data_IF_876363429077
#
_entry.id   IF_876363429077
#
_cell.length_a   1.000
_cell.length_b   1.000
_cell.length_c   1.000
_cell.angle_alpha   90.00
_cell.angle_beta   90.00
_cell.angle_gamma   90.00
#
_symmetry.space_group_name_H-M   'P 1'
#
loop_
_entity.id
_entity.type
_entity.pdbx_description
1 polymer ?
#
# COMPACT_ATOMS: atom_id res chain seq x y z
N UNK A 1 -26.60 4.12 -10.77
CA UNK A 1 -26.44 5.73 -10.77
C UNK A 1 -25.40 6.36 -11.93
N UNK A 2 -25.85 7.25 -12.53
CA UNK A 2 -24.91 8.03 -13.47
C UNK A 2 -24.67 9.52 -12.98
N UNK A 3 -23.38 9.90 -12.57
CA UNK A 3 -23.28 11.16 -12.21
C UNK A 3 -22.07 11.82 -13.82
N UNK A 4 -22.60 13.24 -14.01
CA UNK A 4 -22.21 13.55 -15.30
C UNK A 4 -20.46 14.16 -15.11
N UNK A 5 -20.12 13.68 -16.07
CA UNK A 5 -18.21 13.92 -16.42
C UNK A 5 -18.08 15.37 -15.57
N UNK A 6 -18.91 16.44 -15.81
CA UNK A 6 -18.59 18.33 -15.53
C UNK A 6 -18.80 18.17 -14.05
N UNK A 7 -19.11 16.97 -13.02
CA UNK A 7 -19.07 16.84 -11.65
C UNK A 7 -17.73 16.80 -11.31
N UNK A 8 -17.35 17.99 -10.65
CA UNK A 8 -15.94 18.36 -9.95
C UNK A 8 -15.73 18.05 -8.34
N UNK A 9 -16.85 17.58 -7.79
CA UNK A 9 -17.24 17.47 -6.32
C UNK A 9 -16.35 15.89 -5.81
N UNK A 10 -16.18 15.62 -4.47
CA UNK A 10 -15.58 14.48 -4.15
C UNK A 10 -16.78 14.01 -3.95
N UNK A 11 -17.03 12.63 -4.31
CA UNK A 11 -17.70 11.58 -4.57
C UNK A 11 -17.60 10.80 -3.50
N UNK A 12 -18.51 9.87 -2.90
CA UNK A 12 -18.05 8.85 -2.11
C UNK A 12 -19.82 7.90 -2.27
N UNK A 13 -19.81 6.58 -2.99
CA UNK A 13 -20.99 5.95 -3.60
C UNK A 13 -20.87 4.66 -3.15
N UNK A 14 -22.28 4.09 -2.58
CA UNK A 14 -22.39 2.97 -2.16
C UNK A 14 -23.23 2.10 -3.19
N UNK A 15 -23.59 1.39 -3.78
CA UNK A 15 -24.11 0.35 -4.19
C UNK A 15 -25.46 -0.19 -3.79
N UNK A 16 -24.90 -1.35 -2.64
CA UNK A 16 -25.63 -1.71 -1.41
C UNK A 16 -26.02 -3.36 -2.39
N UNK A 17 -26.84 -3.98 -1.70
CA UNK A 17 -27.19 -5.10 -1.91
C UNK A 17 -27.99 -5.14 -3.82
N UNK A 18 -27.36 -6.36 -4.71
CA UNK A 18 -27.70 -6.69 -5.60
C UNK A 18 -27.15 -6.01 -6.83
N UNK A 19 -27.14 -6.36 -7.98
CA UNK A 19 -26.59 -6.02 -9.08
C UNK A 19 -26.62 -4.58 -10.14
N UNK A 20 -26.21 -3.19 -9.06
CA UNK A 20 -25.70 -2.39 -9.86
C UNK A 20 -24.74 -1.95 -10.63
N UNK A 21 -25.67 -0.16 -11.17
CA UNK A 21 -25.17 0.38 -12.24
C UNK A 21 -24.30 1.49 -11.75
N UNK A 22 -22.77 1.81 -11.48
CA UNK A 22 -22.10 3.19 -11.20
C UNK A 22 -21.52 3.60 -12.22
N UNK A 23 -21.88 4.72 -12.28
CA UNK A 23 -20.48 5.66 -12.83
C UNK A 23 -20.65 7.10 -12.09
N UNK A 24 -19.07 7.72 -12.05
CA UNK A 24 -18.65 8.01 -11.31
C UNK A 24 -18.47 10.02 -12.53
N UNK A 25 -18.00 10.64 -12.03
CA UNK A 25 -17.58 12.06 -12.97
C UNK A 25 -16.26 12.19 -12.45
N UNK A 26 -16.22 13.64 -13.01
CA UNK A 26 -14.46 14.20 -13.30
C UNK A 26 -14.20 14.95 -12.10
N UNK A 27 -14.47 14.07 -11.00
CA UNK A 27 -14.17 14.64 -9.94
C UNK A 27 -12.89 13.90 -8.82
N UNK A 28 -12.68 14.00 -7.52
CA UNK A 28 -12.08 12.33 -6.68
C UNK A 28 -13.41 11.70 -6.08
N UNK A 29 -13.41 10.46 -6.50
CA UNK A 29 -14.24 9.48 -6.69
C UNK A 29 -14.37 8.20 -6.09
N UNK A 30 -15.18 7.79 -4.77
CA UNK A 30 -14.93 6.16 -4.47
C UNK A 30 -15.97 5.42 -4.76
N UNK A 31 -16.12 4.44 -5.05
CA UNK A 31 -17.44 3.93 -5.75
C UNK A 31 -17.03 2.30 -4.70
N UNK A 32 -18.37 1.73 -4.25
CA UNK A 32 -18.28 0.64 -3.94
C UNK A 32 -19.63 -0.68 -4.36
N UNK A 33 -19.38 -1.59 -4.84
CA UNK A 33 -20.55 -2.01 -5.38
C UNK A 33 -21.28 -2.31 -4.16
N UNK A 34 -20.79 -3.62 -3.78
CA UNK A 34 -21.43 -4.07 -2.50
C UNK A 34 -21.79 -5.85 -2.38
N UNK A 35 -23.03 -5.84 -3.08
CA UNK A 35 -23.76 -7.33 -3.03
C UNK A 35 -24.03 -7.75 -4.03
N UNK A 36 -23.37 -8.45 -4.99
CA UNK A 36 -23.88 -8.97 -7.04
C UNK A 36 -23.07 -8.40 -7.55
N UNK A 37 -23.60 -8.60 -8.83
CA UNK A 37 -22.84 -8.18 -9.77
C UNK A 37 -22.78 -6.99 -10.63
N UNK A 38 -21.87 -6.28 -9.86
CA UNK A 38 -21.51 -4.45 -9.96
C UNK A 38 -21.12 -4.29 -11.63
N UNK A 39 -21.63 -3.11 -12.00
CA UNK A 39 -20.72 -2.42 -13.04
C UNK A 39 -20.36 -0.98 -12.75
N UNK A 40 -19.00 -0.74 -12.20
CA UNK A 40 -18.65 0.35 -11.86
C UNK A 40 -17.80 1.11 -12.83
N UNK A 41 -17.93 2.28 -12.94
CA UNK A 41 -16.85 3.16 -13.90
C UNK A 41 -16.65 4.49 -13.10
N UNK A 42 -15.47 4.34 -13.33
CA UNK A 42 -14.65 5.89 -12.65
C UNK A 42 -14.59 6.62 -13.88
N UNK A 43 -14.39 8.28 -13.40
CA UNK A 43 -14.10 9.14 -14.79
C UNK A 43 -13.20 9.70 -15.08
N UNK A 44 -13.10 10.92 -14.85
CA UNK A 44 -11.32 11.97 -15.16
C UNK A 44 -10.68 12.16 -14.06
N UNK A 45 -11.44 12.24 -12.57
CA UNK A 45 -10.74 12.23 -11.53
C UNK A 45 -9.64 11.23 -11.07
N UNK A 46 -9.55 11.36 -9.78
CA UNK A 46 -8.67 10.00 -8.93
C UNK A 46 -9.87 9.59 -8.57
N UNK A 47 -9.84 8.18 -8.73
CA UNK A 47 -10.61 7.25 -8.51
C UNK A 47 -10.28 5.67 -7.70
N UNK A 48 -11.43 5.54 -6.59
CA UNK A 48 -11.11 4.39 -5.96
C UNK A 48 -12.25 3.51 -6.18
N UNK A 49 -12.48 2.50 -6.44
CA UNK A 49 -13.59 1.54 -6.88
C UNK A 49 -13.45 0.02 -5.98
N UNK A 50 -14.16 -0.36 -5.28
CA UNK A 50 -14.33 -1.38 -4.75
C UNK A 50 -15.24 -2.60 -5.55
N UNK A 51 -15.13 -3.84 -5.96
CA UNK A 51 -16.34 -4.78 -6.00
C UNK A 51 -17.04 -5.02 -4.94
N UNK A 52 -16.00 -5.45 -4.22
CA UNK A 52 -16.81 -6.51 -3.10
C UNK A 52 -17.01 -7.94 -3.32
N UNK A 53 -18.19 -8.02 -3.54
CA UNK A 53 -18.90 -9.47 -3.51
C UNK A 53 -19.40 -9.79 -4.52
N UNK A 54 -18.91 -10.68 -5.47
CA UNK A 54 -19.67 -10.63 -6.79
C UNK A 54 -18.81 -10.70 -7.71
N UNK A 55 -19.20 -11.03 -9.47
CA UNK A 55 -18.92 -10.86 -10.17
C UNK A 55 -18.58 -9.66 -10.75
N UNK A 56 -17.91 -8.81 -10.76
CA UNK A 56 -18.00 -7.13 -11.26
C UNK A 56 -17.18 -7.04 -12.31
N UNK A 57 -17.43 -6.56 -12.93
CA UNK A 57 -16.64 -4.93 -13.72
C UNK A 57 -16.66 -3.71 -13.70
N UNK A 58 -14.76 -3.35 -13.72
CA UNK A 58 -14.52 -2.29 -12.98
C UNK A 58 -13.93 -1.23 -13.94
N UNK A 59 -14.15 -0.42 -14.48
CA UNK A 59 -13.77 0.92 -15.79
C UNK A 59 -13.19 1.74 -14.78
N UNK A 60 -11.55 2.25 -15.10
CA UNK A 60 -10.65 2.86 -14.19
C UNK A 60 -11.04 4.55 -14.95
N UNK A 61 -11.47 4.80 -16.12
CA UNK A 61 -11.59 5.97 -16.78
C UNK A 61 -10.58 7.11 -17.39
N UNK A 62 -10.34 8.09 -17.21
CA UNK A 62 -9.04 8.87 -17.68
C UNK A 62 -7.74 9.54 -17.13
N UNK A 63 -8.66 9.32 -15.43
CA UNK A 63 -8.11 9.92 -14.23
C UNK A 63 -6.88 8.42 -13.94
N UNK A 64 -6.15 9.13 -12.55
CA UNK A 64 -5.71 7.87 -11.90
C UNK A 64 -6.51 7.17 -11.27
N UNK A 65 -6.24 5.34 -10.92
CA UNK A 65 -7.53 4.78 -10.76
C UNK A 65 -6.25 3.70 -9.64
N UNK A 66 -6.97 3.34 -8.82
CA UNK A 66 -6.64 2.00 -7.71
C UNK A 66 -8.38 1.54 -7.72
N UNK A 67 -8.36 0.21 -8.20
CA UNK A 67 -9.54 -0.42 -7.84
C UNK A 67 -9.02 -1.77 -7.57
N UNK A 68 -9.81 -2.44 -6.71
CA UNK A 68 -9.81 -3.95 -5.97
C UNK A 68 -11.43 -4.73 -6.64
N UNK A 69 -11.12 -5.80 -7.11
CA UNK A 69 -11.90 -6.77 -7.62
C UNK A 69 -12.81 -7.04 -6.38
N UNK A 70 -12.05 -7.74 -5.50
CA UNK A 70 -12.28 -8.09 -4.10
C UNK A 70 -12.91 -9.64 -4.07
N UNK A 71 -13.91 -10.14 -3.85
CA UNK A 71 -14.33 -11.38 -3.91
C UNK A 71 -15.33 -11.53 -5.60
N UNK A 72 -14.62 -12.35 -6.58
CA UNK A 72 -15.18 -13.10 -7.45
C UNK A 72 -14.49 -12.97 -8.50
N UNK A 73 -15.39 -13.50 -9.63
CA UNK A 73 -14.47 -12.95 -10.92
C UNK A 73 -15.04 -11.71 -11.46
N UNK A 74 -13.62 -10.87 -11.54
CA UNK A 74 -13.68 -9.63 -11.74
C UNK A 74 -13.14 -9.22 -13.33
N UNK A 75 -13.49 -8.47 -14.16
CA UNK A 75 -13.03 -7.80 -15.28
C UNK A 75 -12.86 -6.34 -14.99
N UNK A 76 -11.42 -5.98 -14.78
CA UNK A 76 -10.70 -4.65 -14.62
C UNK A 76 -10.28 -4.10 -15.70
N UNK A 77 -10.68 -2.96 -15.78
CA UNK A 77 -10.18 -2.36 -17.14
C UNK A 77 -9.67 -0.57 -16.65
N UNK A 78 -8.09 -0.34 -16.41
CA UNK A 78 -7.24 0.59 -16.05
C UNK A 78 -8.17 2.40 -17.01
N UNK A 79 -8.40 1.42 -18.17
CA UNK A 79 -8.83 2.58 -19.33
C UNK A 79 -7.99 3.40 -20.01
N UNK A 80 -8.12 3.98 -20.39
CA UNK A 80 -7.62 4.68 -21.54
C UNK A 80 -7.22 6.45 -21.25
N UNK A 81 -5.63 7.36 -21.02
CA UNK A 81 -5.80 8.25 -20.58
C UNK A 81 -4.29 9.51 -20.96
N UNK A 82 -3.70 10.13 -20.34
CA UNK A 82 -2.69 10.51 -20.55
C UNK A 82 -1.18 9.64 -20.01
N UNK A 83 0.15 9.56 -21.12
CA UNK A 83 0.52 8.59 -20.36
C UNK A 83 1.44 9.07 -19.23
N UNK A 84 0.79 9.85 -18.21
CA UNK A 84 1.45 9.86 -16.80
C UNK A 84 0.86 9.66 -15.91
N UNK A 85 -0.25 8.96 -16.16
CA UNK A 85 -1.70 8.10 -15.50
C UNK A 85 -1.43 6.67 -15.10
N UNK A 86 -1.44 6.99 -13.63
CA UNK A 86 -1.13 5.45 -12.66
C UNK A 86 -2.40 5.19 -12.57
N UNK A 87 -2.24 3.48 -12.77
CA UNK A 87 -3.38 2.48 -12.43
C UNK A 87 -2.79 1.45 -11.60
N UNK A 88 -3.66 1.21 -10.22
CA UNK A 88 -3.90 -0.39 -9.13
C UNK A 88 -4.44 -0.82 -9.48
N UNK A 89 -4.36 -1.98 -9.56
CA UNK A 89 -5.45 -2.80 -10.47
C UNK A 89 -5.39 -4.25 -9.21
N UNK A 90 -5.90 -4.64 -8.29
CA UNK A 90 -6.05 -5.76 -7.60
C UNK A 90 -6.92 -6.68 -7.84
N UNK A 91 -7.01 -7.87 -8.47
CA UNK A 91 -8.01 -8.81 -8.87
C UNK A 91 -8.45 -9.48 -7.65
N UNK A 92 -7.92 -9.83 -6.64
CA UNK A 92 -8.82 -10.31 -5.35
C UNK A 92 -8.78 -11.75 -5.40
N UNK A 93 -9.92 -12.53 -4.95
CA UNK A 93 -10.43 -14.06 -4.83
C UNK A 93 -10.77 -14.33 -6.24
N UNK A 94 -10.24 -15.32 -6.79
CA UNK A 94 -11.00 -16.31 -7.40
C UNK A 94 -10.82 -15.89 -9.13
N UNK A 95 -10.81 -16.01 -10.08
CA UNK A 95 -10.16 -16.31 -11.69
C UNK A 95 -10.63 -14.44 -12.10
N UNK A 96 -9.75 -13.73 -12.27
CA UNK A 96 -10.03 -12.39 -12.74
C UNK A 96 -8.88 -12.24 -13.70
N UNK A 97 -9.82 -10.98 -14.93
CA UNK A 97 -9.20 -10.57 -15.39
C UNK A 97 -8.52 -8.98 -15.62
N UNK A 98 -7.63 -8.58 -15.46
CA UNK A 98 -6.91 -7.05 -15.35
C UNK A 98 -6.23 -6.65 -16.63
N UNK A 99 -6.57 -5.81 -17.09
CA UNK A 99 -6.27 -4.75 -18.19
C UNK A 99 -5.41 -3.30 -17.82
N UNK A 100 -4.42 -3.14 -18.48
CA UNK A 100 -3.69 -1.98 -17.31
C UNK A 100 -3.73 -0.68 -18.26
N UNK A 101 -4.11 -0.90 -19.62
CA UNK A 101 -4.49 0.74 -20.26
C UNK A 101 -3.30 1.60 -20.69
N UNK A 102 -3.87 2.68 -21.09
CA UNK A 102 -2.37 3.69 -20.86
C UNK A 102 -1.71 4.15 -19.85
N UNK A 103 -0.93 4.43 -20.09
CA UNK A 103 0.23 5.31 -18.73
C UNK A 103 1.00 3.98 -17.57
N UNK A 104 0.86 4.09 -16.25
CA UNK A 104 1.91 3.27 -15.63
C UNK A 104 1.30 2.73 -14.73
N UNK A 105 1.07 1.35 -15.15
CA UNK A 105 0.03 0.13 -14.19
C UNK A 105 1.05 -0.73 -13.22
N UNK A 106 0.16 -1.19 -12.05
CA UNK A 106 0.17 -1.92 -11.59
C UNK A 106 -0.54 -2.74 -11.09
N UNK A 107 -0.56 -4.35 -11.56
CA UNK A 107 -1.43 -5.05 -11.30
C UNK A 107 -1.41 -6.39 -10.92
N UNK A 108 -1.91 -6.50 -10.02
CA UNK A 108 -2.41 -8.20 -9.36
C UNK A 108 -3.34 -8.80 -9.35
N UNK A 109 -2.37 -10.21 -9.61
CA UNK A 109 -4.01 -11.06 -9.93
C UNK A 109 -4.29 -11.07 -8.85
N UNK A 110 -3.83 -11.59 -7.59
CA UNK A 110 -4.18 -12.15 -6.18
C UNK A 110 -4.43 -13.74 -5.85
N UNK A 111 -5.54 -14.15 -5.77
CA UNK A 111 -5.81 -15.50 -5.38
C UNK A 111 -6.55 -16.16 -6.71
N UNK A 112 -6.18 -16.97 -7.69
CA UNK A 112 -6.65 -17.64 -8.62
C UNK A 112 -6.24 -18.19 -9.75
N UNK A 113 -7.03 -18.56 -10.80
CA UNK A 113 -6.18 -18.38 -11.88
C UNK A 113 -6.64 -17.23 -13.25
N UNK A 114 -5.26 -16.18 -12.82
CA UNK A 114 -5.17 -15.16 -13.14
C UNK A 114 -5.29 -14.27 -14.57
N UNK A 115 -5.63 -13.98 -15.53
CA UNK A 115 -5.28 -12.81 -16.87
C UNK A 115 -5.24 -11.78 -17.02
N UNK A 116 -3.61 -11.69 -16.98
CA UNK A 116 -3.23 -10.14 -17.18
C UNK A 116 -3.14 -9.70 -17.83
N UNK A 117 -3.14 -8.59 -18.74
CA UNK A 117 -2.99 -7.96 -19.54
C UNK A 117 -2.25 -6.71 -19.98
N UNK A 118 -0.91 -6.36 -20.27
CA UNK A 118 -0.09 -5.15 -20.12
C UNK A 118 -1.00 -4.50 -21.48
N UNK A 119 -0.44 -2.86 -21.16
CA UNK A 119 -0.48 -2.37 -22.55
C UNK A 119 0.57 -1.29 -22.59
N UNK A 120 0.71 -0.41 -21.82
CA UNK A 120 1.92 0.79 -21.19
C UNK A 120 3.02 0.15 -20.29
N UNK A 121 3.56 0.91 -19.47
CA UNK A 121 4.56 0.76 -18.68
C UNK A 121 3.56 0.03 -17.61
N UNK A 122 4.35 -1.45 -17.79
CA UNK A 122 3.53 -2.31 -16.52
C UNK A 122 4.06 -2.87 -15.59
N UNK A 123 3.66 -2.94 -13.90
CA UNK A 123 4.71 -4.62 -13.52
C UNK A 123 3.67 -5.00 -12.52
N UNK A 124 3.65 -6.31 -13.07
CA UNK A 124 2.69 -7.28 -12.87
C UNK A 124 2.99 -8.29 -11.28
N UNK A 125 2.38 -8.47 -10.70
CA UNK A 125 2.42 -9.23 -9.52
C UNK A 125 1.51 -10.54 -10.10
N UNK A 126 1.67 -12.09 -10.02
CA UNK A 126 0.57 -12.66 -10.76
C UNK A 126 0.00 -13.38 -9.92
N UNK A 127 0.24 -13.39 -8.43
CA UNK A 127 -0.56 -13.84 -7.45
C UNK A 127 -0.33 -15.30 -7.14
N UNK A 128 -0.99 -15.80 -6.38
CA UNK A 128 -1.24 -17.65 -6.43
C UNK A 128 -2.05 -17.72 -7.18
N UNK A 129 -1.67 -19.16 -8.32
CA UNK A 129 -2.63 -19.70 -9.02
C UNK A 129 -1.42 -20.34 -10.39
N UNK A 130 -2.37 -20.34 -11.28
CA UNK A 130 -1.42 -20.53 -12.52
C UNK A 130 -2.30 -19.47 -13.50
N UNK A 131 -1.37 -18.56 -13.37
CA UNK A 131 -1.54 -17.02 -14.02
C UNK A 131 -1.54 -17.23 -15.39
N UNK A 132 -1.41 -16.21 -15.98
CA UNK A 132 -1.27 -15.92 -17.57
C UNK A 132 -1.00 -14.49 -18.04
N UNK A 133 -0.14 -14.03 -17.88
CA UNK A 133 0.01 -12.78 -18.53
C UNK A 133 0.51 -12.15 -20.02
N UNK A 134 -0.26 -11.95 -20.47
CA UNK A 134 -0.15 -10.79 -22.51
C UNK A 134 0.17 -9.46 -22.36
N UNK A 135 1.10 -9.51 -23.25
CA UNK A 135 1.33 -8.25 -23.91
C UNK A 135 1.86 -6.98 -23.31
N UNK A 136 3.11 -7.58 -22.60
CA UNK A 136 4.07 -7.16 -21.76
C UNK A 136 4.83 -6.61 -22.59
N UNK A 137 5.95 -5.56 -22.19
CA UNK A 137 6.46 -4.76 -23.17
C UNK A 137 8.35 -4.76 -22.40
N UNK A 138 8.97 -4.01 -23.40
CA UNK A 138 9.75 -3.38 -23.09
C UNK A 138 10.08 -2.41 -21.61
N UNK A 139 10.89 -3.01 -20.61
CA UNK A 139 11.09 -3.08 -19.42
C UNK A 139 9.69 -2.92 -18.67
N UNK A 140 8.92 -3.55 -18.75
CA UNK A 140 8.11 -3.94 -17.78
C UNK A 140 8.70 -5.07 -16.60
N UNK A 141 8.24 -5.00 -15.42
CA UNK A 141 8.54 -6.13 -14.44
C UNK A 141 7.62 -7.17 -14.12
N UNK A 142 8.04 -8.12 -14.17
CA UNK A 142 7.15 -9.04 -13.42
C UNK A 142 7.71 -10.25 -12.73
N UNK A 143 7.03 -10.11 -11.50
CA UNK A 143 6.42 -11.15 -10.35
C UNK A 143 6.20 -11.78 -10.80
N UNK A 144 6.38 -13.11 -10.53
CA UNK A 144 5.81 -14.57 -11.38
C UNK A 144 6.16 -15.71 -10.76
N UNK A 145 4.59 -16.51 -10.88
CA UNK A 145 4.85 -17.51 -9.83
C UNK A 145 5.39 -18.70 -11.21
N UNK A 146 6.27 -20.17 -10.63
CA UNK A 146 6.48 -21.04 -11.12
C UNK A 146 5.74 -21.81 -11.97
N UNK A 147 4.44 -21.45 -11.67
CA UNK A 147 3.59 -22.08 -12.98
C UNK A 147 2.58 -21.53 -13.73
N UNK A 148 3.41 -20.27 -13.73
CA UNK A 148 2.48 -19.20 -14.69
C UNK A 148 3.26 -18.89 -16.25
N UNK A 149 1.81 -18.87 -17.00
CA UNK A 149 2.40 -18.33 -18.43
C UNK A 149 2.65 -16.97 -18.43
N UNK A 150 3.78 -17.13 -19.64
CA UNK A 150 3.65 -15.13 -20.43
C UNK A 150 4.61 -15.42 -21.27
N UNK A 151 3.93 -14.44 -22.66
CA UNK A 151 5.00 -14.36 -23.28
C UNK A 151 6.38 -13.54 -22.99
N UNK A 152 7.73 -14.37 -23.09
CA UNK A 152 8.97 -13.76 -22.81
C UNK A 152 9.20 -12.41 -23.86
N UNK A 153 8.40 -11.43 -23.97
CA UNK A 153 9.11 -10.12 -24.45
C UNK A 153 10.46 -9.47 -24.25
N UNK A 154 11.17 -9.54 -25.67
CA UNK A 154 12.68 -8.77 -25.10
C UNK A 154 12.54 -7.50 -24.72
N UNK A 155 13.38 -7.83 -23.48
CA UNK A 155 13.88 -6.50 -22.65
C UNK A 155 12.42 -6.60 -21.45
N UNK A 156 11.82 -7.22 -21.30
CA UNK A 156 11.09 -6.92 -19.78
C UNK A 156 12.22 -8.05 -18.91
N UNK A 157 12.13 -7.74 -17.38
CA UNK A 157 12.52 -8.42 -16.83
C UNK A 157 11.20 -9.27 -15.83
N UNK A 158 11.87 -10.57 -15.56
CA UNK A 158 11.19 -11.24 -14.54
C UNK A 158 11.76 -12.25 -13.53
N UNK A 159 10.98 -11.64 -12.21
CA UNK A 159 11.36 -12.84 -10.97
C UNK A 159 10.84 -13.87 -10.30
N UNK A 160 11.09 -14.62 -10.39
CA UNK A 160 10.02 -16.22 -9.39
C UNK A 160 10.04 -15.65 -7.84
N UNK A 161 8.55 -15.50 -7.90
CA UNK A 161 7.99 -15.36 -6.51
C UNK A 161 7.07 -16.86 -6.36
N UNK A 162 7.79 -17.32 -4.78
CA UNK A 162 7.25 -18.52 -4.34
C UNK A 162 5.95 -18.41 -3.50
N UNK A 163 4.65 -18.87 -3.59
CA UNK A 163 3.86 -18.97 -2.51
C UNK A 163 4.38 -18.94 -1.43
N UNK A 164 3.94 -18.03 -0.70
CA UNK A 164 4.79 -17.90 1.27
C UNK A 164 2.96 -18.01 2.02
N UNK A 165 3.24 -18.21 3.18
CA UNK A 165 2.34 -17.43 4.50
C UNK A 165 3.24 -16.78 5.35
N UNK A 166 3.94 -16.26 4.73
CA UNK A 166 4.83 -14.90 5.16
C UNK A 166 3.85 -13.60 5.77
N UNK A 167 3.77 -13.36 6.91
CA UNK A 167 3.02 -12.62 8.15
C UNK A 167 2.44 -12.89 8.74
N UNK A 168 2.00 -14.33 8.50
CA UNK A 168 0.24 -14.89 9.42
C UNK A 168 0.90 -15.32 11.04
N UNK A 169 1.91 -15.13 11.08
CA UNK A 169 2.39 -14.80 12.96
C UNK A 169 2.86 -12.83 13.05
N UNK A 170 2.97 -12.97 11.87
CA UNK A 170 3.71 -10.94 12.23
C UNK A 170 2.44 -10.32 12.73
N UNK A 171 1.29 -10.70 12.07
CA UNK A 171 0.04 -10.13 11.95
C UNK A 171 -1.02 -10.13 12.65
N UNK A 172 -2.02 -9.94 13.13
CA UNK A 172 -3.14 -10.47 13.64
C UNK A 172 -4.64 -9.15 13.00
N UNK A 173 -5.25 -9.50 12.22
CA UNK A 173 -6.24 -8.51 11.65
C UNK A 173 -7.54 -8.83 12.87
N UNK A 174 -7.96 -7.36 13.31
CA UNK A 174 -9.24 -7.08 14.23
C UNK A 174 -10.87 -7.11 13.50
N UNK A 175 -11.76 -7.25 14.10
CA UNK A 175 -13.44 -6.99 13.65
C UNK A 175 -13.37 -6.02 12.80
N UNK A 176 -14.25 -5.74 11.89
CA UNK A 176 -14.10 -4.69 11.08
C UNK A 176 -15.61 -5.07 10.24
N UNK A 177 -15.65 -3.95 9.15
CA UNK A 177 -16.30 -4.41 8.45
C UNK A 177 -16.09 -5.69 7.65
N UNK A 178 -16.81 -5.91 6.69
CA UNK A 178 -16.84 -7.37 6.03
C UNK A 178 -15.33 -6.65 4.40
N UNK A 179 -15.57 -5.50 4.05
CA UNK A 179 -14.87 -4.62 2.97
C UNK A 179 -13.39 -4.38 3.40
N UNK A 180 -13.35 -4.11 4.93
CA UNK A 180 -11.89 -4.18 5.84
C UNK A 180 -11.44 -5.09 5.58
N UNK A 181 -11.99 -5.97 6.08
CA UNK A 181 -11.59 -7.41 6.05
C UNK A 181 -10.51 -7.91 4.92
N UNK A 182 -11.36 -8.09 4.36
CA UNK A 182 -11.03 -8.57 2.40
C UNK A 182 -9.97 -7.55 2.31
N UNK A 183 -10.02 -6.10 2.18
CA UNK A 183 -9.28 -4.96 1.64
C UNK A 183 -7.71 -5.23 2.26
N UNK A 184 -7.46 -5.88 3.74
CA UNK A 184 -6.62 -6.24 3.86
C UNK A 184 -5.84 -7.30 3.97
N UNK A 185 -7.03 -8.17 3.53
CA UNK A 185 -6.24 -9.90 3.16
C UNK A 185 -5.94 -9.72 1.62
N UNK A 186 -6.19 -8.82 0.93
CA UNK A 186 -5.99 -8.23 -0.49
C UNK A 186 -4.29 -7.73 -0.05
N UNK A 187 -4.17 -7.09 0.29
CA UNK A 187 -2.85 -5.67 0.85
C UNK A 187 -1.73 -6.96 1.36
N UNK A 188 -2.03 -7.69 2.21
CA UNK A 188 -0.98 -8.73 2.50
C UNK A 188 -0.84 -9.80 1.86
N UNK A 189 -2.12 -9.89 0.63
CA UNK A 189 -1.47 -11.43 -0.75
C UNK A 189 -0.93 -10.62 -1.58
N UNK A 190 -0.88 -9.42 -1.91
CA UNK A 190 -0.19 -8.84 -2.54
C UNK A 190 1.48 -8.55 -2.13
N UNK A 191 1.68 -8.19 -1.28
CA UNK A 191 2.86 -8.05 -0.37
C UNK A 191 3.46 -9.72 0.07
N UNK A 192 2.96 -10.75 -0.19
CA UNK A 192 3.40 -12.40 -0.78
C UNK A 192 3.65 -12.47 -1.94
N UNK A 193 3.13 -11.72 -2.66
CA UNK A 193 3.11 -11.73 -4.23
C UNK A 193 4.79 -10.83 -4.85
N UNK A 194 4.67 -10.10 -3.79
CA UNK A 194 6.39 -8.87 -3.64
C UNK A 194 7.34 -9.64 -2.90
N UNK A 195 8.63 -9.60 -3.86
CA UNK A 195 9.90 -9.50 -2.92
C UNK A 195 9.94 -8.98 -1.84
N UNK A 196 10.14 -7.59 -1.67
CA UNK A 196 9.82 -6.84 -0.98
C UNK A 196 9.27 -6.96 -0.10
N UNK A 197 7.93 -7.32 0.12
CA UNK A 197 6.59 -7.36 0.82
C UNK A 197 6.92 -8.69 1.92
N UNK A 198 7.66 -10.27 0.81
CA UNK A 198 7.64 -11.53 1.13
C UNK A 198 8.65 -11.31 2.58
N UNK A 199 10.01 -10.55 1.99
CA UNK A 199 11.13 -10.33 2.86
C UNK A 199 10.34 -9.40 4.36
N UNK A 200 10.01 -8.32 4.31
CA UNK A 200 9.61 -7.76 5.37
C UNK A 200 8.12 -8.13 6.02
N UNK A 201 7.19 -9.24 5.61
CA UNK A 201 6.15 -9.92 6.04
C UNK A 201 7.30 -11.55 6.97
N UNK A 202 8.06 -12.19 6.31
CA UNK A 202 8.71 -12.93 7.32
C UNK A 202 9.46 -12.69 7.99
N UNK A 203 10.14 -11.09 7.91
CA UNK A 203 10.83 -10.75 9.15
C UNK A 203 9.87 -10.07 10.40
N UNK A 204 8.61 -9.69 10.09
CA UNK A 204 7.45 -9.63 11.22
C UNK A 204 7.23 -10.71 11.90
N UNK A 205 7.35 -11.71 10.75
CA UNK A 205 6.67 -13.02 11.66
C UNK A 205 7.99 -13.34 12.70
N UNK A 206 9.30 -13.47 12.38
CA UNK A 206 10.08 -13.45 13.04
C UNK A 206 10.45 -12.90 14.35
N UNK A 207 10.14 -11.40 14.43
CA UNK A 207 10.16 -10.42 15.23
C UNK A 207 8.91 -10.70 16.72
N UNK A 208 7.84 -11.00 15.98
CA UNK A 208 6.47 -11.30 16.37
C UNK A 208 6.69 -12.72 17.08
N UNK A 209 7.10 -13.94 17.36
CA UNK A 209 7.77 -14.78 17.70
C UNK A 209 9.23 -14.11 19.11
N UNK A 210 9.61 -13.65 18.56
CA UNK A 210 10.70 -12.99 19.53
C UNK A 210 10.41 -12.32 20.82
N UNK A 211 9.56 -11.22 20.10
CA UNK A 211 9.15 -10.58 20.96
C UNK A 211 7.94 -11.30 21.92
N UNK A 212 7.54 -11.79 21.62
CA UNK A 212 6.03 -12.81 22.10
C UNK A 212 4.21 -11.72 21.98
N UNK A 213 4.57 -11.32 20.62
CA UNK A 213 3.25 -10.45 19.93
C UNK A 213 3.56 -9.77 18.82
N UNK A 214 1.87 -10.43 18.33
CA UNK A 214 1.95 -9.39 16.39
C UNK A 214 1.63 -8.20 17.07
N UNK A 215 1.30 -7.51 15.32
CA UNK A 215 1.06 -6.27 15.62
C UNK A 215 -0.57 -6.19 14.72
N UNK A 216 -0.92 -5.44 15.87
CA UNK A 216 -2.80 -5.70 15.45
C UNK A 216 -3.13 -5.02 13.80
N UNK A 217 -3.71 -5.31 13.25
CA UNK A 217 -4.26 -4.84 12.29
C UNK A 217 -6.12 -4.10 12.00
N UNK A 218 -6.48 -2.82 12.82
CA UNK A 218 -7.28 -2.73 13.32
C UNK A 218 -7.66 -1.93 12.40
N UNK A 219 -9.60 -1.50 12.40
CA UNK A 219 -10.58 -0.06 11.59
C UNK A 219 -9.93 1.17 12.21
N UNK A 220 -9.22 1.88 11.19
CA UNK A 220 -9.46 3.44 11.66
C UNK A 220 -10.37 4.57 11.18
N UNK A 221 -10.43 5.23 11.89
CA UNK A 221 -11.38 6.64 11.21
C UNK A 221 -11.41 6.73 10.07
N UNK A 222 -12.01 8.09 9.45
CA UNK A 222 -12.41 8.75 8.39
C UNK A 222 -11.13 8.52 7.29
N UNK A 223 -10.26 8.91 8.00
CA UNK A 223 -8.87 9.23 7.24
C UNK A 223 -7.37 8.36 7.72
N UNK A 224 -6.91 6.99 8.90
CA UNK A 224 -6.47 7.52 9.68
C UNK A 224 -6.00 5.87 9.72
N UNK A 225 -4.45 5.82 8.56
CA UNK A 225 -3.31 4.94 8.43
C UNK A 225 -2.70 5.47 9.50
N UNK A 226 -2.37 4.80 10.53
CA UNK A 226 -1.10 4.91 11.93
C UNK A 226 -0.76 4.24 12.53
N UNK A 227 0.08 3.81 12.51
CA UNK A 227 1.30 2.95 13.76
C UNK A 227 0.87 3.54 14.83
N UNK A 228 0.70 3.17 15.99
CA UNK A 228 1.10 3.29 17.13
C UNK A 228 1.93 1.77 18.04
N UNK A 229 2.67 2.61 18.91
CA UNK A 229 3.57 2.08 19.71
C UNK A 229 3.04 1.41 20.82
N UNK A 230 2.64 -0.02 21.17
CA UNK A 230 2.03 -0.43 22.55
C UNK A 230 3.11 -2.02 22.83
N UNK A 231 3.44 -1.42 23.75
CA UNK A 231 3.98 -2.69 25.15
C UNK A 231 3.40 -3.18 26.15
N UNK A 232 3.86 -4.46 26.85
CA UNK A 232 3.01 -5.09 28.08
C UNK A 232 3.95 -4.15 29.05
N UNK A 233 5.07 -3.48 28.97
CA UNK A 233 5.63 -3.07 29.91
C UNK A 233 4.74 -1.67 30.04
N UNK A 234 4.52 -0.68 29.23
CA UNK A 234 3.78 0.24 29.17
C UNK A 234 2.35 0.22 29.84
N UNK A 235 1.67 -1.05 29.36
CA UNK A 235 0.08 -1.30 29.88
C UNK A 235 -0.05 -1.07 31.08
N UNK A 236 1.22 -1.85 31.82
CA UNK A 236 1.18 -1.59 33.31
C UNK A 236 1.60 -0.65 34.37
N UNK A 237 1.74 0.69 33.77
CA UNK A 237 2.20 1.73 34.13
C UNK A 237 1.16 2.43 34.08
N UNK A 238 0.92 3.23 35.10
CA UNK A 238 0.27 4.38 35.73
C UNK A 238 0.14 5.54 34.42
N UNK A 239 -1.04 6.23 34.00
CA UNK A 239 -0.79 7.42 33.19
C UNK A 239 0.20 8.62 33.65
N UNK A 240 0.09 9.25 34.92
CA UNK A 240 0.95 9.65 35.45
C UNK A 240 2.42 9.46 35.87
N UNK A 241 2.70 7.98 35.92
CA UNK A 241 4.38 7.99 35.97
C UNK A 241 4.52 7.92 34.17
N UNK A 242 3.95 7.44 33.43
CA UNK A 242 4.06 7.38 31.47
C UNK A 242 4.72 8.47 31.08
N UNK A 243 4.55 9.80 32.16
CA UNK A 243 4.84 11.19 31.50
C UNK A 243 6.04 11.65 31.92
N UNK A 244 6.27 10.82 32.60
CA UNK A 244 8.48 11.24 33.16
C UNK A 244 8.95 9.94 32.81
N UNK A 245 8.44 9.26 32.02
CA UNK A 245 9.36 8.16 31.59
C UNK A 245 10.83 8.52 30.46
N UNK A 246 11.77 8.04 30.40
CA UNK A 246 12.49 8.19 28.75
C UNK A 246 11.50 7.72 27.79
N UNK A 247 11.97 8.69 26.71
CA UNK A 247 11.18 8.13 25.40
C UNK A 247 11.85 6.83 24.62
N UNK A 248 12.64 5.94 25.73
CA UNK A 248 13.35 4.20 25.06
C UNK A 248 12.69 3.66 25.44
N UNK A 249 11.20 4.01 26.20
CA UNK A 249 10.41 2.88 26.61
C UNK A 249 9.29 2.91 25.67
N UNK A 250 9.25 4.18 24.70
CA UNK A 250 8.20 3.81 23.10
C UNK A 250 9.21 3.75 22.39
N UNK A 251 10.24 2.55 22.61
CA UNK A 251 11.12 2.36 20.85
C UNK A 251 12.14 2.65 20.46
N UNK A 252 12.34 4.29 21.06
CA UNK A 252 12.88 5.17 20.82
C UNK A 252 14.67 4.74 21.24
N UNK A 253 15.48 4.58 20.12
CA UNK A 253 16.62 4.93 19.91
C UNK A 253 17.69 5.88 20.57
N UNK A 254 18.58 5.52 21.36
CA UNK A 254 19.35 6.38 22.15
C UNK A 254 20.51 5.87 22.45
N UNK A 255 21.71 7.01 22.22
CA UNK A 255 22.95 6.73 22.63
C UNK A 255 23.21 4.95 21.81
N UNK A 256 23.09 5.06 20.57
CA UNK A 256 23.35 3.96 20.13
C UNK A 256 22.50 2.24 20.43
N UNK A 257 21.45 2.46 21.45
CA UNK A 257 21.30 1.42 22.35
C UNK A 257 19.77 1.59 22.03
N UNK A 258 19.57 0.25 20.98
CA UNK A 258 17.67 0.20 21.11
C UNK A 258 16.86 0.35 22.14
N UNK A 259 15.92 1.21 22.25
CA UNK A 259 14.76 1.56 23.05
C UNK A 259 13.92 0.18 23.40
N UNK A 260 13.05 -0.09 23.77
CA UNK A 260 11.82 -1.22 24.34
C UNK A 260 11.04 -1.60 23.26
N UNK A 261 11.27 -2.99 22.98
CA UNK A 261 10.75 -3.42 22.12
C UNK A 261 8.64 -3.79 22.24
N UNK A 262 7.91 -3.40 20.93
CA UNK A 262 6.96 -3.44 21.12
C UNK A 262 6.27 -4.75 20.86
N UNK A 263 5.68 -5.35 21.86
CA UNK A 263 4.36 -6.71 21.40
C UNK A 263 3.30 -6.90 21.67
N UNK A 264 2.53 -5.45 21.55
CA UNK A 264 1.13 -4.89 21.34
C UNK A 264 0.90 -3.94 20.58
N UNK A 265 1.75 -4.15 19.44
CA UNK A 265 1.39 -1.94 18.10
C UNK A 265 0.46 -2.83 17.53
N UNK A 266 -0.04 -1.35 17.30
CA UNK A 266 -1.30 -1.44 16.66
C UNK A 266 -1.19 -1.09 15.38
N UNK A 267 -1.67 -1.12 14.23
CA UNK A 267 -1.87 -0.27 12.84
C UNK A 267 -3.26 0.12 12.59
N UNK A 268 -3.68 1.33 12.47
CA UNK A 268 -4.83 1.26 12.27
C UNK A 268 -5.38 1.60 10.83
N UNK A 269 -5.72 1.12 9.74
CA UNK A 269 -5.76 0.88 8.65
C UNK A 269 -7.46 1.35 7.97
N UNK A 270 -7.56 2.33 7.55
CA UNK A 270 -8.71 2.61 7.18
C UNK A 270 -9.11 3.43 6.00
N UNK A 271 -10.16 3.36 4.94
CA UNK A 271 -10.22 4.52 3.99
C UNK A 271 -9.10 3.86 2.76
N UNK A 272 -9.44 3.41 1.50
CA UNK A 272 -8.51 4.27 0.54
C UNK A 272 -8.18 5.24 0.94
N UNK A 273 -6.87 5.31 1.39
CA UNK A 273 -5.56 6.10 1.64
C UNK A 273 -5.32 6.50 0.46
N UNK A 274 -6.09 7.04 -0.85
CA UNK A 274 -5.61 6.97 -2.10
C UNK A 274 -5.41 8.77 -2.32
N UNK A 275 -4.17 9.10 -2.19
CA UNK A 275 -3.38 10.61 -1.86
C UNK A 275 -2.85 10.39 -3.74
N UNK A 276 -3.30 11.91 -4.36
CA UNK A 276 -2.45 12.07 -5.85
C UNK A 276 -1.56 13.29 -5.53
N UNK A 277 -0.51 13.33 -6.31
CA UNK A 277 0.33 14.68 -6.12
C UNK A 277 -0.31 15.50 -7.11
N UNK A 278 0.00 16.88 -6.71
CA UNK A 278 -0.08 17.95 -7.19
C UNK A 278 -0.17 17.69 -9.14
N UNK A 279 0.62 17.43 -9.21
CA UNK A 279 0.83 16.90 -10.58
C UNK A 279 0.29 15.86 -11.51
N UNK A 280 -0.44 15.29 -10.66
CA UNK A 280 -1.07 13.60 -11.02
C UNK A 280 0.11 12.25 -10.91
N UNK A 281 1.51 12.81 -11.47
CA UNK A 281 2.27 11.78 -11.90
C UNK A 281 2.57 10.82 -10.57
N UNK A 282 2.16 10.74 -9.24
CA UNK A 282 2.06 10.05 -8.51
C UNK A 282 1.05 9.77 -7.42
N UNK A 283 0.56 8.32 -7.29
CA UNK A 283 -0.95 7.95 -5.97
C UNK A 283 -0.04 7.50 -4.58
N UNK A 284 -0.49 7.42 -4.00
CA UNK A 284 -0.26 6.72 -3.12
C UNK A 284 -1.61 5.79 -3.12
N UNK A 285 -1.51 4.18 -2.81
CA UNK A 285 -2.37 3.55 -2.71
C UNK A 285 -2.48 2.44 -1.49
N UNK A 286 -3.74 2.15 -1.24
CA UNK A 286 -3.81 1.33 -0.01
C UNK A 286 -2.82 0.66 0.75
N UNK A 287 -1.79 -0.51 -0.32
CA UNK A 287 -1.45 -1.34 0.27
C UNK A 287 0.40 -0.22 0.28
N UNK A 288 0.56 0.59 -0.44
CA UNK A 288 1.97 1.30 0.10
C UNK A 288 1.57 1.95 1.48
N UNK A 289 0.59 2.40 1.88
CA UNK A 289 -0.10 3.19 3.12
C UNK A 289 0.16 2.30 3.81
N UNK A 290 -0.18 1.00 4.23
CA UNK A 290 -0.29 -0.21 5.19
C UNK A 290 1.41 -0.47 4.77
N UNK A 291 2.32 -0.79 3.77
CA UNK A 291 3.62 -0.68 4.31
C UNK A 291 4.46 0.28 4.76
N UNK A 292 3.94 1.16 4.58
CA UNK A 292 5.06 2.61 5.17
C UNK A 292 4.49 1.79 6.91
N UNK A 293 3.33 1.61 7.42
CA UNK A 293 2.80 1.52 8.90
C UNK A 293 3.61 0.13 8.87
N UNK A 294 3.80 -0.74 8.59
CA UNK A 294 4.93 -2.05 8.65
C UNK A 294 6.06 -1.54 8.59
N UNK A 295 6.71 -0.65 8.19
CA UNK A 295 8.15 -0.01 8.69
C UNK A 295 8.12 0.84 9.54
N UNK A 296 6.99 1.39 10.19
CA UNK A 296 6.93 1.69 11.75
C UNK A 296 7.03 0.51 12.69
N UNK A 297 6.20 -0.29 12.21
CA UNK A 297 5.79 -1.66 12.76
C UNK A 297 7.72 -2.20 13.28
N UNK A 298 8.30 -2.39 12.32
CA UNK A 298 9.98 -3.15 12.89
C UNK A 298 10.33 -1.93 12.98
N UNK A 299 10.22 -0.47 13.05
CA UNK A 299 11.26 0.28 14.36
C UNK A 299 10.56 0.00 15.85
N UNK A 300 9.43 -0.02 15.69
CA UNK A 300 9.04 -0.59 17.17
C UNK A 300 9.60 -1.95 17.53
N UNK A 301 9.20 -3.08 16.94
CA UNK A 301 9.16 -4.35 17.37
C UNK A 301 10.64 -4.71 17.42
N UNK A 302 11.98 -3.95 16.82
CA UNK A 302 13.39 -3.69 17.07
C UNK A 302 13.75 -2.69 18.08
N UNK A 303 12.93 -1.40 18.40
CA UNK A 303 13.45 -0.40 19.12
C UNK A 303 14.20 0.51 18.89
N UNK A 304 14.18 0.77 17.69
CA UNK A 304 15.00 1.58 16.79
C UNK A 304 14.43 2.73 16.10
N UNK A 305 13.31 3.15 16.58
CA UNK A 305 12.80 4.61 16.20
C UNK A 305 13.75 5.81 16.31
N UNK A 306 13.86 6.23 15.09
CA UNK A 306 15.09 8.00 15.08
C UNK A 306 13.87 8.86 15.86
N UNK A 307 14.61 9.23 17.11
CA UNK A 307 14.20 10.54 17.76
C UNK A 307 14.82 12.07 16.79
N UNK A 308 13.61 13.08 17.24
CA UNK A 308 13.75 14.39 16.71
C UNK A 308 13.38 14.48 15.47
N UNK A 309 13.81 15.45 15.12
CA UNK A 309 13.05 16.19 13.41
C UNK A 309 13.97 16.95 12.64
N UNK A 310 14.06 16.93 11.33
CA UNK A 310 14.81 17.36 9.74
C UNK A 310 14.28 18.52 9.34
N UNK A 311 14.51 19.15 8.91
CA UNK A 311 13.73 20.28 7.76
C UNK A 311 13.78 19.54 6.34
N UNK A 312 12.66 19.46 6.17
CA UNK A 312 12.63 19.42 4.38
C UNK A 312 12.19 20.76 4.11
N UNK A 313 12.86 20.55 2.73
CA UNK A 313 12.72 21.96 2.25
C UNK A 313 11.62 22.02 0.50
N UNK A 314 10.23 22.52 0.73
CA UNK A 314 9.29 21.85 -0.77
C UNK A 314 9.42 23.07 -1.71
N UNK A 315 9.98 24.17 -1.89
CA UNK A 315 10.11 25.30 -2.15
C UNK A 315 11.35 26.34 -1.85
N UNK A 316 11.80 27.44 -2.59
CA UNK A 316 12.65 28.55 -2.11
C UNK A 316 12.28 29.08 -1.20
N UNK A 317 12.59 29.03 -0.12
CA UNK A 317 12.08 29.79 1.53
C UNK A 317 10.88 29.38 1.97
N UNK A 318 10.52 28.06 1.59
CA UNK A 318 9.30 27.09 2.36
C UNK A 318 9.57 25.90 2.53
N UNK A 319 9.92 25.46 3.85
CA UNK A 319 10.45 24.26 4.62
C UNK A 319 9.18 23.95 5.72
N UNK A 320 9.44 22.64 6.05
CA UNK A 320 8.39 21.99 7.25
C UNK A 320 9.55 21.39 7.91
N UNK A 321 9.45 21.09 9.37
CA UNK A 321 9.99 20.40 10.00
C UNK A 321 8.84 18.47 10.01
N UNK A 322 9.53 17.49 9.67
CA UNK A 322 9.33 16.48 9.73
C UNK A 322 10.03 15.25 10.63
N UNK A 323 9.10 14.33 11.82
CA UNK A 323 9.77 13.56 12.48
C UNK A 323 10.48 13.24 11.53
N UNK A 324 11.84 12.32 12.18
CA UNK A 324 13.43 11.25 11.51
C UNK A 324 12.25 10.24 11.52
N UNK A 325 11.37 9.71 11.88
CA UNK A 325 10.90 8.06 12.09
C UNK A 325 10.40 8.36 10.89
N UNK A 326 9.34 9.38 9.92
CA UNK A 326 8.71 9.19 8.93
C UNK A 326 9.36 9.29 7.59
N UNK A 327 10.45 10.20 8.24
CA UNK A 327 11.51 9.91 6.82
C UNK A 327 12.46 8.00 6.74
N UNK A 328 12.58 8.07 7.94
CA UNK A 328 13.26 6.91 8.36
C UNK A 328 12.65 5.29 7.54
N UNK A 329 11.21 5.70 7.73
CA UNK A 329 10.27 4.60 7.09
C UNK A 329 9.82 5.01 5.81
N UNK A 330 10.01 6.07 4.88
CA UNK A 330 9.62 6.48 3.56
C UNK A 330 11.09 5.80 3.41
N UNK A 331 12.56 5.71 3.89
CA UNK A 331 13.66 5.60 3.34
C UNK A 331 14.21 6.83 2.61
N UNK A 332 14.53 8.17 3.48
CA UNK A 332 14.43 9.16 3.17
C UNK A 332 16.46 9.72 4.45
N UNK A 333 17.07 10.10 3.75
CA UNK A 333 17.89 10.63 4.78
C UNK A 333 17.32 11.57 5.43
N UNK A 334 18.13 11.43 7.13
CA UNK A 334 17.72 12.62 7.88
C UNK A 334 18.94 12.98 8.65
N UNK A 335 18.55 14.15 9.72
CA UNK A 335 19.24 14.67 10.75
C UNK A 335 20.17 13.59 12.06
N UNK A 336 19.28 12.51 12.01
CA UNK A 336 19.40 11.62 13.10
C UNK A 336 21.20 11.21 13.20
N UNK A 337 21.31 10.58 14.44
CA UNK A 337 22.32 10.08 14.24
C UNK A 337 22.74 8.59 13.92
N UNK A 338 23.45 8.24 12.57
CA UNK A 338 23.55 6.86 12.05
C UNK A 338 23.11 5.84 13.20
N UNK A 339 23.08 4.66 12.48
CA UNK A 339 23.11 3.80 13.17
C UNK A 339 22.34 2.36 12.45
N UNK A 340 23.11 1.55 12.57
CA UNK A 340 22.79 -0.11 12.26
C UNK A 340 21.47 -0.78 12.50
N UNK A 341 20.72 -0.84 11.75
CA UNK A 341 19.57 -1.19 12.19
C UNK A 341 19.28 -2.91 11.37
N UNK A 342 20.03 -3.12 10.56
CA UNK A 342 19.39 -5.02 10.36
C UNK A 342 20.88 -5.56 11.61
N UNK A 343 21.82 -5.11 11.89
CA UNK A 343 22.83 -5.87 12.41
C UNK A 343 23.80 -6.67 11.70
N UNK A 344 23.32 -6.12 10.35
CA UNK A 344 24.18 -6.98 8.96
C UNK A 344 25.92 -6.06 9.13
N UNK A 345 26.97 -6.58 9.50
CA UNK A 345 27.97 -5.70 9.34
C UNK A 345 28.56 -5.35 8.03
N UNK A 346 27.88 -6.06 7.06
CA UNK A 346 28.29 -5.53 5.32
C UNK A 346 27.31 -3.94 4.86
N UNK A 347 26.33 -3.79 5.47
CA UNK A 347 24.89 -2.90 5.62
C UNK A 347 25.96 -1.37 6.31
N UNK A 348 26.82 -0.41 6.09
CA UNK A 348 26.93 0.45 6.84
C UNK A 348 25.79 1.30 7.67
N UNK A 349 26.14 1.88 8.82
CA UNK A 349 25.09 2.74 9.46
C UNK A 349 24.45 3.59 8.45
N UNK A 350 22.75 4.18 8.93
CA UNK A 350 22.66 4.63 8.29
C UNK A 350 21.40 5.71 8.85
N UNK A 351 20.53 6.57 8.22
CA UNK A 351 19.60 7.14 9.07
C UNK A 351 17.59 6.64 8.23
N UNK A 352 18.33 5.48 7.25
CA UNK A 352 17.28 4.88 6.77
C UNK A 352 17.09 3.64 7.36
N UNK A 353 15.90 3.28 7.01
CA UNK A 353 15.72 1.45 7.48
C UNK A 353 16.31 0.67 6.06
N UNK A 354 16.95 -0.28 6.53
CA UNK A 354 17.43 -1.08 5.37
C UNK A 354 16.39 -1.99 4.68
N UNK A 355 16.20 -2.23 3.15
CA UNK A 355 15.64 -2.99 2.40
C UNK A 355 15.35 -3.75 3.37
N UNK A 356 13.84 -4.96 3.63
CA UNK A 356 12.57 -4.44 3.04
C UNK A 356 12.01 -2.96 3.59
N UNK A 357 12.56 -2.72 4.79
CA UNK A 357 11.41 -1.94 5.80
C UNK A 357 11.57 -0.41 5.39
N UNK A 358 11.10 0.12 4.03
CA UNK A 358 11.35 1.30 3.54
C UNK A 358 9.73 1.31 2.54
N UNK A 359 9.06 2.70 2.38
CA UNK A 359 8.04 2.88 1.75
C UNK A 359 8.84 2.48 0.00
N UNK A 360 9.85 3.43 -0.14
CA UNK A 360 10.89 3.50 -1.28
C UNK A 360 11.21 2.39 -1.61
N UNK A 361 11.14 1.33 -1.07
CA UNK A 361 11.74 -0.14 -1.59
C UNK A 361 10.59 -0.85 -2.24
N UNK A 362 9.16 -0.68 -1.84
CA UNK A 362 8.06 -1.29 -2.57
C UNK A 362 7.67 -0.46 -3.58
N UNK A 363 7.69 0.97 -3.24
CA UNK A 363 7.44 1.72 -4.30
C UNK A 363 8.41 1.41 -5.95
N UNK A 364 9.93 1.23 -5.61
CA UNK A 364 10.64 1.01 -6.38
C UNK A 364 10.49 -0.34 -7.05
N UNK A 365 9.93 -1.21 -6.47
CA UNK A 365 9.82 -2.73 -7.23
C UNK A 365 8.59 -2.72 -7.74
N UNK A 366 7.28 -1.59 -7.37
CA UNK A 366 6.41 -1.51 -8.03
C UNK A 366 6.55 -0.78 -9.20
N UNK A 367 7.37 -0.04 -9.36
CA UNK A 367 7.77 0.78 -10.58
C UNK A 367 7.37 2.01 -10.72
N UNK A 368 6.52 2.60 -9.20
CA UNK A 368 6.29 3.29 -8.60
C UNK A 368 7.42 5.27 -8.46
N UNK A 369 6.71 6.25 -8.85
CA UNK A 369 7.62 6.93 -8.50
C UNK A 369 7.92 6.92 -6.90
N UNK A 370 8.97 7.36 -6.82
CA UNK A 370 9.99 7.37 -5.19
C UNK A 370 9.55 8.71 -4.48
N UNK A 371 9.43 9.00 -3.81
CA UNK A 371 9.07 9.90 -2.47
C UNK A 371 10.29 10.53 -2.80
N UNK A 372 10.59 11.57 -2.50
CA UNK A 372 11.80 12.68 -2.81
C UNK A 372 11.26 13.48 -1.52
N UNK A 373 10.18 13.64 -0.70
CA UNK A 373 9.43 14.02 0.61
C UNK A 373 8.47 13.89 1.27
N UNK A 374 8.31 13.81 2.78
CA UNK A 374 7.52 13.46 3.26
C UNK A 374 6.30 14.10 3.55
N UNK A 375 6.28 16.11 2.77
CA UNK A 375 5.09 16.73 2.55
C UNK A 375 4.33 15.79 1.53
N UNK A 376 3.15 15.78 1.62
CA UNK A 376 3.07 14.74 -0.22
C UNK A 376 1.86 16.76 -0.55
N UNK A 377 2.36 16.63 -1.52
CA UNK A 377 1.26 18.21 -1.88
C UNK A 377 0.34 17.81 -3.32
N UNK A 378 -0.71 17.54 -2.13
CA UNK A 378 -2.07 16.36 -2.94
C UNK A 378 -2.75 17.71 -3.97
N UNK A 379 -3.22 16.87 -4.75
CA UNK A 379 -3.95 17.81 -6.02
C UNK A 379 -5.72 17.62 -5.37
N UNK A 380 -6.04 19.18 -6.22
CA UNK A 380 -7.00 19.86 -5.82
C UNK A 380 -8.09 19.10 -6.23
N UNK A 381 -8.06 17.93 -6.64
CA UNK A 381 -9.33 17.32 -7.31
C UNK A 381 -10.82 16.83 -6.51
N UNK A 382 -11.42 17.10 -6.93
CA UNK A 382 -13.03 17.00 -5.60
C UNK A 382 -12.88 18.57 -4.61
N UNK A 383 -12.38 19.69 -5.43
CA UNK A 383 -12.25 20.65 -4.44
C UNK A 383 -13.72 21.99 -4.91
N UNK A 384 -14.67 21.06 -6.48
CA UNK A 384 -15.62 21.93 -6.62
C UNK A 384 -15.46 23.36 -7.36
N UNK A 385 -14.65 23.43 -8.61
CA UNK A 385 -14.24 24.97 -9.17
C UNK A 385 -15.58 24.82 -10.42
#
# INVERSE_FOLDING_TARGET
>A
MIVDDDVKLTLDIEGGDGDDYIQGGGGRTRLYGGQGNDFMRLGSGLGYAAGNEGDDTLIGGSGNNVMYGNQGRDDLHAGLGPSTKQSYLDGGDDQDRLFGGSGHNVLNGGNGDDHLVGHDRTTFYTGKGHDAIWNNRHRDRIYVGAADYFDRTQGSAFTLVNPSKAGDQGFTVQDGTHGFKQQVADDIEFLRSSPIGQQALAKMDELAARNGGSVSIEPGGDSEVAYLYGSTELENVAPEVRKTMDDSKWGVLKNGVPGSRADRARIFYAHPSTLESADRTNTTVPVTALFHEIAHAYNGATGTFLAGTSTEQLEPGISKTVNNDELQAIGLPNSATPFDFDNDPSTPPGTINPPPFTENALNEEMGKPLRAIYNFEVSHQGDGA
#
